data_IF_120266774751
#
_entry.id   IF_120266774751
#
_cell.length_a   1.000
_cell.length_b   1.000
_cell.length_c   1.000
_cell.angle_alpha   90.00
_cell.angle_beta   90.00
_cell.angle_gamma   90.00
#
_symmetry.space_group_name_H-M   'P 1'
#
loop_
_entity.id
_entity.type
_entity.pdbx_description
1 polymer ?
#
# COMPACT_ATOMS: atom_id res chain seq x y z
N UNK A 1 -4.81 1.67 -6.22
CA UNK A 1 -3.67 1.63 -6.03
C UNK A 1 -2.81 0.65 -6.86
N UNK A 2 -1.14 1.10 -6.81
CA UNK A 2 -0.25 0.29 -7.52
C UNK A 2 0.80 -0.06 -6.82
N UNK A 3 1.31 -1.51 -6.87
CA UNK A 3 2.50 -1.82 -5.81
C UNK A 3 3.52 -2.71 -6.77
N UNK A 4 4.29 -1.60 -6.92
CA UNK A 4 5.40 -1.84 -8.13
C UNK A 4 6.33 -2.56 -7.56
N UNK A 5 6.88 -2.99 -6.30
CA UNK A 5 7.64 -3.74 -5.52
C UNK A 5 6.90 -5.16 -5.39
N UNK A 6 5.56 -5.58 -5.78
CA UNK A 6 4.88 -6.73 -5.23
C UNK A 6 4.76 -7.79 -6.36
N UNK A 7 5.06 -8.89 -6.23
CA UNK A 7 4.73 -9.64 -7.59
C UNK A 7 3.18 -9.92 -7.68
N UNK A 8 2.48 -10.07 -8.80
CA UNK A 8 0.70 -10.55 -8.88
C UNK A 8 0.86 -11.88 -7.90
N UNK A 9 1.55 -12.90 -7.91
CA UNK A 9 1.23 -13.93 -7.20
C UNK A 9 1.21 -14.12 -5.39
N UNK A 10 1.89 -12.79 -5.18
CA UNK A 10 1.62 -12.47 -3.51
C UNK A 10 1.34 -11.35 -3.60
N UNK A 11 -0.58 -11.11 -3.28
CA UNK A 11 -1.18 -9.87 -3.41
C UNK A 11 -0.97 -9.85 -1.53
N UNK A 12 -0.72 -8.32 -1.02
CA UNK A 12 -1.41 -8.05 -0.15
C UNK A 12 -2.66 -8.56 0.82
N UNK A 13 -2.57 -9.04 1.76
CA UNK A 13 -4.12 -10.07 2.13
C UNK A 13 -4.60 -8.09 3.10
N UNK A 14 -5.08 -7.17 2.53
CA UNK A 14 -5.62 -6.28 3.07
C UNK A 14 -6.73 -6.24 3.87
N UNK A 15 -7.43 -7.83 3.75
CA UNK A 15 -8.28 -8.15 5.02
C UNK A 15 -7.99 -8.69 6.29
N UNK A 16 -6.39 -8.72 6.35
CA UNK A 16 -6.28 -9.33 7.70
C UNK A 16 -4.83 -8.84 7.76
N UNK A 17 -4.05 -8.36 7.04
CA UNK A 17 -3.12 -7.51 7.35
C UNK A 17 -3.51 -5.75 7.96
N UNK A 18 -4.23 -5.48 7.39
CA UNK A 18 -3.97 -3.94 7.05
C UNK A 18 -4.46 -3.44 8.36
N UNK A 19 -3.78 -3.10 9.09
CA UNK A 19 -3.74 -2.17 10.49
C UNK A 19 -4.41 -0.86 10.65
N UNK A 20 -4.08 -0.14 9.76
CA UNK A 20 -4.52 1.47 9.73
C UNK A 20 -4.39 2.27 8.48
N UNK A 21 -5.36 3.17 8.26
CA UNK A 21 -5.10 3.30 6.84
C UNK A 21 -4.87 4.99 7.36
N UNK A 22 -4.26 6.26 6.72
CA UNK A 22 -4.25 7.58 6.86
C UNK A 22 -4.20 7.74 5.75
N UNK A 23 -5.20 9.08 5.40
CA UNK A 23 -5.22 9.44 4.20
C UNK A 23 -5.65 11.29 4.43
N UNK A 24 -5.06 11.89 3.22
CA UNK A 24 -4.32 13.93 3.27
C UNK A 24 -4.65 13.58 2.06
N UNK A 25 -6.31 14.47 2.18
CA UNK A 25 -7.03 14.74 0.64
C UNK A 25 -6.00 15.56 0.04
N UNK A 26 -5.46 16.49 0.66
CA UNK A 26 -4.98 18.03 -0.23
C UNK A 26 -3.87 17.55 -0.92
N UNK A 27 -2.92 16.47 -0.07
CA UNK A 27 -1.89 15.79 -0.58
C UNK A 27 -2.08 14.83 -1.68
N UNK A 28 -3.22 14.46 -1.77
CA UNK A 28 -3.38 13.13 -2.83
C UNK A 28 -2.60 11.73 -1.92
N UNK A 29 -2.37 11.91 -0.92
CA UNK A 29 -1.46 11.45 -0.63
C UNK A 29 -2.22 10.71 0.74
N UNK A 30 -1.81 8.51 0.86
CA UNK A 30 -2.31 7.71 1.36
C UNK A 30 -1.24 6.76 2.05
N UNK A 31 -1.23 6.44 3.39
CA UNK A 31 -0.29 5.78 3.94
C UNK A 31 -1.19 4.40 4.45
N UNK A 32 -0.87 3.20 4.49
CA UNK A 32 -1.14 1.93 4.97
C UNK A 32 0.14 1.40 5.81
N UNK A 33 -0.44 1.27 7.15
CA UNK A 33 -0.13 0.16 7.91
C UNK A 33 -0.26 -1.12 7.88
N UNK A 34 0.80 -2.28 7.70
CA UNK A 34 0.26 -3.34 7.59
C UNK A 34 0.76 -4.23 9.06
N UNK A 35 0.43 -4.98 8.95
CA UNK A 35 1.02 -5.78 10.54
C UNK A 35 1.57 -6.97 9.93
N UNK A 36 2.91 -7.22 10.22
CA UNK A 36 3.66 -8.57 9.99
C UNK A 36 3.49 -9.51 11.11
N UNK A 37 3.76 -10.89 10.58
CA UNK A 37 3.41 -11.68 11.44
C UNK A 37 4.97 -12.17 11.49
N UNK A 38 4.52 -11.90 13.08
CA UNK A 38 6.17 -12.12 14.07
C UNK A 38 5.79 -13.58 14.40
N UNK A 39 5.16 -14.65 14.39
CA UNK A 39 5.57 -15.77 14.76
C UNK A 39 6.04 -16.47 13.41
N UNK A 40 6.05 -16.09 12.03
CA UNK A 40 6.34 -16.63 11.01
C UNK A 40 8.09 -17.05 11.14
N UNK A 41 8.76 -18.13 10.91
CA UNK A 41 9.91 -18.39 11.40
C UNK A 41 11.23 -17.46 10.40
N UNK A 42 10.62 -16.71 9.21
CA UNK A 42 11.05 -15.22 8.35
C UNK A 42 10.96 -14.17 8.93
N UNK A 43 10.36 -14.01 10.53
CA UNK A 43 10.56 -12.96 11.39
C UNK A 43 11.99 -13.12 12.52
N UNK A 44 12.89 -11.95 11.97
CA UNK A 44 13.58 -12.00 13.49
C UNK A 44 13.57 -11.55 14.35
N UNK A 45 12.71 -11.81 15.65
CA UNK A 45 12.97 -11.46 16.82
C UNK A 45 13.50 -10.80 17.80
N UNK A 46 14.73 -11.19 17.49
CA UNK A 46 16.21 -10.99 18.42
C UNK A 46 16.57 -9.89 17.60
N UNK A 47 16.23 -9.40 16.16
CA UNK A 47 16.66 -8.08 16.12
C UNK A 47 17.28 -6.99 16.84
N UNK A 48 18.37 -6.33 16.36
CA UNK A 48 18.34 -5.27 17.76
C UNK A 48 16.90 -4.17 17.46
N UNK A 49 16.15 -4.32 16.45
CA UNK A 49 15.07 -3.49 16.54
C UNK A 49 13.88 -4.54 15.52
N UNK A 50 13.31 -5.18 16.45
CA UNK A 50 12.02 -6.05 15.54
C UNK A 50 10.94 -4.90 15.43
N UNK A 51 10.27 -5.30 13.98
CA UNK A 51 9.32 -4.74 13.60
C UNK A 51 8.00 -5.35 13.98
N UNK A 52 7.19 -4.66 14.13
CA UNK A 52 5.58 -5.09 14.11
C UNK A 52 4.85 -5.08 12.90
N UNK A 53 5.22 -3.80 12.71
CA UNK A 53 4.39 -3.36 11.41
C UNK A 53 5.36 -2.64 10.21
N UNK A 54 4.96 -2.76 8.81
CA UNK A 54 5.51 -2.03 8.10
C UNK A 54 4.29 -1.49 7.26
N UNK A 55 5.31 0.13 7.08
CA UNK A 55 4.22 1.10 6.61
C UNK A 55 4.56 1.34 5.01
N UNK A 56 3.30 1.01 4.29
CA UNK A 56 3.43 1.56 2.75
C UNK A 56 2.65 3.67 2.61
N UNK A 57 3.99 3.90 1.92
CA UNK A 57 3.63 5.56 1.28
C UNK A 57 3.00 5.56 0.00
N UNK A 58 2.28 6.03 0.03
CA UNK A 58 1.90 6.52 -1.53
C UNK A 58 2.65 7.53 -2.56
N UNK A 59 3.04 7.34 -3.44
CA UNK A 59 3.68 8.57 -4.30
C UNK A 59 2.57 8.95 -5.38
N UNK A 60 2.06 10.16 -5.46
CA UNK A 60 1.02 10.48 -7.04
C UNK A 60 1.59 10.02 -8.48
N UNK A 61 1.12 8.92 -9.32
CA UNK A 61 1.08 9.06 -10.96
C UNK A 61 0.35 10.20 -11.45
N UNK A 62 1.70 11.46 -11.92
CA UNK A 62 0.68 11.98 -13.34
C UNK A 62 0.15 11.30 -14.17
N UNK A 63 -1.36 11.47 -14.08
CA UNK A 63 -2.43 10.84 -15.21
C UNK A 63 -1.88 11.64 -16.86
N UNK A 64 -1.51 10.69 -17.61
CA UNK A 64 -1.23 11.10 -18.89
C UNK A 64 -2.44 11.37 -19.83
N UNK A 65 -3.47 10.65 -19.36
CA UNK A 65 -5.13 10.32 -19.83
C UNK A 65 -6.06 10.15 -19.12
N UNK A 66 -7.34 10.56 -19.12
CA UNK A 66 -8.13 9.91 -18.88
C UNK A 66 -8.34 8.30 -18.02
N UNK A 67 -8.22 8.03 -17.11
CA UNK A 67 -8.51 6.86 -16.62
C UNK A 67 -9.64 6.43 -16.03
N UNK A 68 -10.50 5.22 -16.71
CA UNK A 68 -11.54 4.79 -15.87
C UNK A 68 -11.41 2.62 -15.73
N UNK A 69 -12.24 2.25 -14.13
CA UNK A 69 -12.48 0.96 -14.29
C UNK A 69 -13.54 0.57 -14.64
N UNK A 70 -13.55 -0.51 -15.61
CA UNK A 70 -14.72 -1.15 -16.33
C UNK A 70 -15.09 -2.21 -14.86
N UNK A 71 -16.41 -2.73 -15.32
CA UNK A 71 -17.00 -3.83 -14.63
C UNK A 71 -18.00 -4.54 -15.10
N UNK A 72 -17.93 -5.61 -15.92
CA UNK A 72 -18.71 -6.75 -16.61
C UNK A 72 -19.68 -7.06 -16.03
N UNK A 73 -20.84 -6.99 -16.10
CA UNK A 73 -21.55 -7.91 -15.23
C UNK A 73 -23.11 -8.11 -16.12
N UNK A 74 -23.73 -9.21 -16.36
CA UNK A 74 -25.19 -9.42 -16.95
C UNK A 74 -24.97 -9.10 -18.27
N UNK A 75 -23.60 -9.19 -18.70
CA UNK A 75 -23.81 -8.49 -20.81
C UNK A 75 -23.46 -6.69 -20.63
N UNK A 76 -23.29 -6.17 -19.65
CA UNK A 76 -23.00 -4.72 -19.65
C UNK A 76 -21.75 -4.43 -19.20
N UNK A 77 -21.18 -3.31 -19.68
CA UNK A 77 -19.99 -2.76 -18.90
C UNK A 77 -20.30 -1.63 -17.89
N UNK A 78 -19.57 -1.35 -16.84
CA UNK A 78 -20.00 -0.18 -15.96
C UNK A 78 -18.59 0.51 -16.04
N UNK A 79 -18.59 1.82 -16.52
CA UNK A 79 -17.48 2.66 -16.42
C UNK A 79 -17.20 3.33 -15.23
N UNK A 80 -16.36 3.87 -14.51
CA UNK A 80 -16.50 4.43 -13.64
C UNK A 80 -14.92 5.19 -13.38
N UNK A 81 -14.90 6.90 -13.76
CA UNK A 81 -13.72 7.24 -13.59
C UNK A 81 -13.17 7.55 -12.34
N UNK A 82 -11.46 7.30 -12.87
CA UNK A 82 -10.67 7.17 -11.61
C UNK A 82 -10.20 8.52 -11.42
N UNK A 83 -10.28 9.14 -10.37
CA UNK A 83 -10.08 10.03 -9.97
C UNK A 83 -8.26 10.67 -9.75
N UNK A 84 -7.64 9.54 -9.36
CA UNK A 84 -6.22 9.60 -9.11
C UNK A 84 -5.40 8.04 -9.39
N UNK A 85 -4.34 7.46 -9.73
CA UNK A 85 -3.39 6.39 -9.75
C UNK A 85 -2.50 6.97 -8.55
N UNK A 86 -1.92 6.16 -7.57
CA UNK A 86 -0.98 6.87 -6.61
C UNK A 86 0.06 5.03 -6.55
N UNK A 87 1.04 5.26 -6.73
CA UNK A 87 2.20 3.83 -6.02
C UNK A 87 2.31 3.41 -4.76
N UNK A 88 2.18 3.09 -4.33
CA UNK A 88 2.71 2.50 -2.89
C UNK A 88 3.91 1.55 -2.39
N UNK A 89 4.33 2.23 -1.97
CA UNK A 89 6.12 1.74 -1.42
C UNK A 89 6.50 1.64 -0.26
N UNK A 90 6.89 0.37 0.46
CA UNK A 90 7.90 0.22 1.48
C UNK A 90 8.33 2.06 2.46
N UNK A 91 8.29 2.47 3.07
CA UNK A 91 8.31 3.27 4.00
C UNK A 91 9.68 2.99 5.06
N UNK A 92 10.30 4.10 4.74
CA UNK A 92 12.04 3.41 5.49
C UNK A 92 12.42 4.41 6.54
N UNK A 93 10.87 5.26 7.09
CA UNK A 93 11.00 6.43 8.10
C UNK A 93 11.19 5.83 9.22
N UNK A 94 11.84 4.88 9.77
CA UNK A 94 11.79 4.26 11.11
C UNK A 94 12.96 4.43 11.37
N UNK A 95 14.26 4.18 9.66
CA UNK A 95 15.58 4.23 10.15
C UNK A 95 16.32 5.93 10.48
N UNK A 96 14.75 6.74 10.06
CA UNK A 96 15.49 7.98 10.05
C UNK A 96 15.12 8.44 11.83
N UNK A 97 14.15 8.09 12.30
CA UNK A 97 13.85 8.17 13.43
C UNK A 97 15.13 7.77 14.60
N UNK A 98 16.38 6.90 13.83
CA UNK A 98 17.23 6.31 14.91
C UNK A 98 18.71 7.10 14.69
N UNK A 99 18.47 8.22 13.40
CA UNK A 99 19.75 9.03 13.36
C UNK A 99 19.86 10.24 14.38
N UNK A 100 18.59 10.57 14.97
CA UNK A 100 18.27 11.87 16.19
C UNK A 100 18.72 11.19 17.91
#
# INVERSE_FOLDING_TARGET
FQYPLRPQWKPHEMASELKTVRHRALQRAVQLELQLDTSSPHYDGESQRPLETSMLSSTPVPAQTNHCVGVVSGGTVHLTPLHAVVQMRPSMAHLDEEDT
#
